data_IF_385644271490
#
_entry.id   IF_385644271490
#
_cell.length_a   1.000
_cell.length_b   1.000
_cell.length_c   1.000
_cell.angle_alpha   90.00
_cell.angle_beta   90.00
_cell.angle_gamma   90.00
#
_symmetry.space_group_name_H-M   'P 1'
#
loop_
_entity.id
_entity.type
_entity.pdbx_description
1 polymer ?
#
# COMPACT_ATOMS: atom_id res chain seq x y z
N UNK A 1 4.64 15.26 -12.22
CA UNK A 1 4.42 15.92 -12.93
C UNK A 1 2.54 16.48 -12.39
N UNK A 2 1.95 15.09 -12.25
CA UNK A 2 0.50 15.16 -11.71
C UNK A 2 0.32 16.16 -10.18
N UNK A 3 1.17 15.69 -9.45
CA UNK A 3 1.03 16.18 -8.58
C UNK A 3 1.22 17.80 -8.45
N UNK A 4 1.77 18.63 -9.02
CA UNK A 4 1.85 19.66 -9.58
C UNK A 4 0.45 20.60 -10.07
N UNK A 5 0.01 19.67 -11.06
CA UNK A 5 -0.94 20.21 -12.00
C UNK A 5 -2.57 19.92 -10.52
N UNK A 6 -2.33 19.13 -9.53
CA UNK A 6 -3.01 18.54 -8.59
C UNK A 6 -3.07 20.04 -7.41
N UNK A 7 -2.01 20.44 -7.21
CA UNK A 7 -2.00 21.58 -6.72
C UNK A 7 -2.51 23.37 -7.32
N UNK A 8 -2.16 23.11 -8.87
CA UNK A 8 -3.17 24.27 -9.54
C UNK A 8 -4.39 23.99 -9.89
N UNK A 9 -4.92 22.74 -10.06
CA UNK A 9 -6.55 22.45 -9.93
C UNK A 9 -6.98 23.36 -8.43
N UNK A 10 -6.65 22.61 -7.20
CA UNK A 10 -7.09 23.01 -6.37
C UNK A 10 -6.89 24.25 -5.66
N UNK A 11 -5.97 25.13 -6.30
CA UNK A 11 -6.07 26.57 -6.15
C UNK A 11 -6.98 27.20 -6.74
N UNK A 12 -7.63 26.78 -7.79
CA UNK A 12 -9.09 27.24 -8.81
C UNK A 12 -10.30 26.38 -8.36
N UNK A 13 -10.40 25.83 -7.16
CA UNK A 13 -11.26 24.57 -6.35
C UNK A 13 -11.96 23.75 -7.63
N UNK A 14 -11.32 23.13 -8.43
CA UNK A 14 -11.47 22.56 -9.79
C UNK A 14 -11.34 20.82 -9.05
N UNK A 15 -12.00 19.89 -9.32
CA UNK A 15 -11.37 18.36 -8.94
C UNK A 15 -10.55 17.87 -9.88
N UNK A 16 -9.80 16.87 -9.56
CA UNK A 16 -8.95 16.72 -10.38
C UNK A 16 -8.84 15.07 -11.18
N UNK A 17 -8.00 14.73 -12.14
CA UNK A 17 -7.99 13.33 -12.55
C UNK A 17 -6.46 13.17 -12.80
N UNK A 18 -6.32 11.78 -12.35
CA UNK A 18 -4.57 11.10 -12.87
C UNK A 18 -4.65 9.92 -13.09
N UNK A 19 -3.73 9.02 -13.93
CA UNK A 19 -3.27 8.07 -14.01
C UNK A 19 -2.83 7.39 -13.02
N UNK A 20 -2.40 6.27 -12.38
CA UNK A 20 -1.74 5.45 -11.64
C UNK A 20 -2.38 4.02 -12.01
N UNK A 21 -1.30 2.87 -11.39
CA UNK A 21 -1.74 1.33 -11.09
C UNK A 21 -1.28 1.36 -12.71
N UNK A 22 -0.95 1.55 -13.39
CA UNK A 22 -0.54 1.33 -15.06
C UNK A 22 1.13 0.97 -15.22
N UNK A 23 1.29 0.49 -15.75
CA UNK A 23 2.80 0.43 -16.53
C UNK A 23 3.07 -0.04 -17.75
N UNK A 24 3.88 0.60 -18.01
CA UNK A 24 4.08 0.27 -19.77
C UNK A 24 5.46 -1.34 -19.82
N UNK A 25 5.52 -1.99 -19.24
CA UNK A 25 6.24 -3.34 -18.87
C UNK A 25 4.98 -4.40 -19.74
N UNK A 26 5.35 -5.53 -20.75
CA UNK A 26 4.45 -6.05 -21.50
C UNK A 26 3.77 -7.35 -20.84
N UNK A 27 4.39 -7.70 -19.27
CA UNK A 27 4.50 -8.72 -18.90
C UNK A 27 4.51 -8.37 -17.40
N UNK A 28 3.47 -9.28 -16.44
CA UNK A 28 3.34 -8.70 -14.99
C UNK A 28 4.76 -8.92 -14.65
N UNK A 29 5.78 -8.22 -13.67
CA UNK A 29 6.63 -8.46 -13.00
C UNK A 29 7.22 -7.47 -12.22
N UNK A 30 8.66 -7.18 -11.75
CA UNK A 30 9.48 -6.27 -11.09
C UNK A 30 8.93 -5.04 -11.32
N UNK A 31 9.09 -4.80 -12.91
CA UNK A 31 8.49 -3.60 -13.72
C UNK A 31 7.33 -2.63 -13.30
N UNK A 32 6.17 -4.05 -13.46
CA UNK A 32 5.37 -2.97 -13.00
C UNK A 32 4.50 -3.11 -11.74
N UNK A 33 6.06 -3.76 -10.89
CA UNK A 33 5.27 -3.94 -9.32
C UNK A 33 6.26 -1.87 -9.28
N UNK A 34 6.99 -1.75 -9.41
CA UNK A 34 7.63 -0.52 -8.71
C UNK A 34 6.75 0.40 -9.63
N UNK A 35 6.20 0.65 -10.71
CA UNK A 35 5.62 1.62 -11.83
C UNK A 35 4.50 1.96 -11.18
N UNK A 36 3.72 0.89 -10.70
CA UNK A 36 2.49 0.90 -10.26
C UNK A 36 2.50 1.50 -8.47
N UNK A 37 3.65 0.66 -7.87
CA UNK A 37 3.30 1.25 -6.67
C UNK A 37 3.82 2.48 -6.46
N UNK A 38 4.76 3.22 -7.15
CA UNK A 38 5.42 4.81 -7.58
C UNK A 38 4.17 5.62 -7.77
N UNK A 39 3.80 5.39 -9.07
CA UNK A 39 2.41 6.17 -9.35
C UNK A 39 1.29 5.90 -8.53
N UNK A 40 0.83 5.01 -7.71
CA UNK A 40 0.20 5.25 -6.68
C UNK A 40 0.01 6.41 -5.71
N UNK A 41 1.04 6.18 -4.96
CA UNK A 41 1.87 6.70 -3.81
C UNK A 41 1.71 7.99 -4.11
N UNK A 42 2.18 8.48 -5.23
CA UNK A 42 2.49 10.36 -5.91
C UNK A 42 1.26 10.53 -6.10
N UNK A 43 0.29 10.36 -7.01
CA UNK A 43 -0.79 10.57 -7.31
C UNK A 43 -1.93 10.59 -5.55
N UNK A 44 -1.63 9.68 -4.35
CA UNK A 44 -2.44 9.87 -3.17
C UNK A 44 -1.80 10.87 -2.92
N UNK A 45 -0.67 11.29 -2.65
CA UNK A 45 0.04 12.43 -2.14
C UNK A 45 -0.07 13.75 -2.67
N UNK A 46 -0.35 13.13 -3.73
CA UNK A 46 -0.66 14.55 -4.31
C UNK A 46 -2.26 15.07 -4.45
N UNK A 47 -2.84 14.19 -3.71
CA UNK A 47 -4.52 14.77 -3.49
C UNK A 47 -5.09 14.75 -4.65
N UNK A 48 -4.95 13.81 -5.68
CA UNK A 48 -6.02 13.41 -6.97
C UNK A 48 -6.95 13.02 -6.75
N UNK A 49 -8.16 13.37 -6.71
CA UNK A 49 -9.82 13.22 -6.89
C UNK A 49 -10.01 11.62 -7.32
N UNK A 50 -9.82 11.92 -8.52
CA UNK A 50 -10.01 10.65 -9.31
C UNK A 50 -8.82 9.90 -10.08
N UNK A 51 -8.59 8.53 -9.56
CA UNK A 51 -7.26 8.02 -10.21
C UNK A 51 -7.95 6.65 -11.05
N UNK A 52 -7.11 6.48 -12.05
CA UNK A 52 -8.18 5.25 -12.59
C UNK A 52 -6.68 5.00 -13.98
N UNK A 53 -6.74 3.77 -14.32
CA UNK A 53 -6.15 3.04 -15.07
C UNK A 53 -5.04 1.68 -14.61
N UNK A 54 -5.62 1.15 -13.44
CA UNK A 54 -5.10 0.36 -12.48
C UNK A 54 -5.73 -1.22 -13.64
N UNK A 55 -4.63 -2.04 -13.78
CA UNK A 55 -4.44 -3.19 -14.42
C UNK A 55 -3.89 -3.07 -16.22
N UNK A 56 -3.26 -1.86 -16.17
CA UNK A 56 -3.07 -1.54 -17.86
C UNK A 56 -1.78 -1.91 -18.14
N UNK A 57 -0.91 -2.61 -18.79
CA UNK A 57 -0.05 -2.88 -19.01
C UNK A 57 0.26 -2.16 -20.75
N UNK A 58 1.53 -2.19 -21.29
CA UNK A 58 1.99 -1.98 -23.10
C UNK A 58 1.52 -0.69 -22.87
N UNK A 59 1.33 0.56 -22.40
CA UNK A 59 0.88 1.74 -22.66
C UNK A 59 -0.98 2.15 -22.58
N UNK A 60 -1.32 0.88 -21.84
CA UNK A 60 -2.81 1.21 -22.04
C UNK A 60 -3.12 0.21 -22.98
N UNK A 61 -2.70 -0.68 -23.57
CA UNK A 61 -2.78 -1.84 -25.40
C UNK A 61 -3.33 -3.01 -24.40
N UNK A 62 -2.82 -3.70 -23.40
CA UNK A 62 -3.02 -4.90 -22.34
C UNK A 62 -3.64 -4.12 -21.57
N UNK A 63 -5.02 -4.78 -20.93
CA UNK A 63 -5.38 -5.22 -19.63
C UNK A 63 -5.30 -6.37 -19.41
N UNK A 64 -4.92 -6.39 -18.13
CA UNK A 64 -4.72 -7.43 -17.04
C UNK A 64 -5.18 -7.59 -16.01
N UNK A 65 -6.29 -8.85 -15.84
CA UNK A 65 -6.76 -9.11 -14.76
C UNK A 65 -5.81 -9.43 -13.30
N UNK A 66 -4.35 -9.85 -13.75
CA UNK A 66 -3.21 -10.07 -12.41
C UNK A 66 -2.92 -9.00 -12.18
N UNK A 67 -2.87 -7.91 -13.16
CA UNK A 67 -1.94 -6.48 -12.79
C UNK A 67 -3.25 -5.85 -11.86
N UNK A 68 -4.85 -6.24 -12.31
CA UNK A 68 -5.73 -5.21 -11.53
C UNK A 68 -5.48 -5.87 -9.93
N UNK A 69 -5.68 -7.35 -9.61
CA UNK A 69 -5.35 -7.72 -8.43
C UNK A 69 -4.23 -7.15 -7.66
N UNK A 70 -3.05 -6.72 -8.08
CA UNK A 70 -1.65 -6.69 -7.73
C UNK A 70 -2.16 -5.17 -7.50
N UNK A 71 -2.61 -4.16 -8.18
CA UNK A 71 -3.09 -3.29 -8.17
C UNK A 71 -3.81 -2.67 -6.85
N UNK A 72 -4.88 -3.66 -6.97
CA UNK A 72 -5.80 -3.74 -5.48
C UNK A 72 -4.80 -3.85 -4.21
N UNK A 73 -4.08 -4.73 -4.22
CA UNK A 73 -3.00 -5.07 -3.15
C UNK A 73 -2.16 -3.61 -2.86
N UNK A 74 -1.77 -3.28 -3.98
CA UNK A 74 -0.85 -1.70 -3.92
C UNK A 74 -1.71 -1.07 -3.42
N UNK A 75 -3.06 -0.54 -3.86
CA UNK A 75 -3.88 0.43 -3.43
C UNK A 75 -4.25 0.17 -1.90
N UNK A 76 -4.30 -0.73 -1.46
CA UNK A 76 -4.36 -0.92 -0.20
C UNK A 76 -3.59 -0.20 0.84
N UNK A 77 -2.13 -0.87 0.37
CA UNK A 77 -0.98 -0.23 1.23
C UNK A 77 -0.78 1.03 1.49
N UNK A 78 -1.09 1.73 0.08
CA UNK A 78 -1.56 3.59 -0.14
C UNK A 78 -2.23 4.00 0.78
N UNK A 79 -3.42 3.32 0.53
CA UNK A 79 -4.73 3.85 0.94
C UNK A 79 -4.26 4.06 3.02
N UNK A 80 -3.84 3.16 3.54
CA UNK A 80 -3.13 2.41 4.70
C UNK A 80 -2.24 3.59 5.09
N UNK A 81 -1.39 3.73 4.55
CA UNK A 81 -0.39 4.86 4.16
C UNK A 81 -0.66 6.55 4.47
N UNK A 82 -1.82 6.55 3.51
CA UNK A 82 -2.27 7.84 3.82
C UNK A 82 -3.56 8.23 5.33
N UNK A 83 -3.74 7.26 6.08
CA UNK A 83 -4.03 7.35 7.09
C UNK A 83 -3.56 8.71 8.04
N UNK A 84 -2.38 7.97 7.74
CA UNK A 84 -1.42 8.68 8.40
C UNK A 84 -0.61 8.37 9.84
N UNK A 85 -0.79 9.20 11.02
CA UNK A 85 -0.53 8.60 12.65
C UNK A 85 -1.55 9.35 13.46
N UNK A 86 -2.88 8.32 13.63
CA UNK A 86 -3.46 9.02 14.84
C UNK A 86 -2.45 9.18 16.17
N UNK A 87 -2.64 10.69 16.60
CA UNK A 87 -1.90 10.84 17.93
C UNK A 87 -3.07 11.00 18.99
N UNK A 88 -3.29 10.43 19.85
CA UNK A 88 -4.22 10.46 21.03
C UNK A 88 -3.32 10.15 22.53
N UNK A 89 -4.57 10.08 23.45
CA UNK A 89 -3.36 9.42 24.92
C UNK A 89 -3.54 7.92 24.65
N UNK A 90 -4.82 7.53 23.78
CA UNK A 90 -3.76 5.79 23.85
C UNK A 90 -3.00 5.27 22.80
N UNK A 91 -3.13 6.20 21.36
CA UNK A 91 -2.28 5.52 20.47
C UNK A 91 -0.62 6.21 20.90
N UNK A 92 -0.74 6.62 21.38
CA UNK A 92 0.54 7.70 22.19
C UNK A 92 1.63 6.61 23.00
N UNK A 93 0.36 5.37 23.76
CA UNK A 93 1.10 4.01 23.99
C UNK A 93 2.26 4.47 25.41
N UNK A 94 1.63 5.52 26.40
CA UNK A 94 3.02 6.03 27.13
C UNK A 94 2.77 5.01 28.34
N UNK A 95 1.51 4.24 28.91
CA UNK A 95 1.06 3.92 29.99
C UNK A 95 1.64 1.92 29.95
N UNK A 96 1.91 1.69 28.73
CA UNK A 96 2.55 0.16 28.19
C UNK A 96 3.92 0.71 28.12
N UNK A 97 4.20 1.65 27.52
CA UNK A 97 5.87 2.00 27.73
C UNK A 97 6.55 1.76 28.66
N UNK A 98 5.93 2.48 29.67
CA UNK A 98 6.70 2.75 30.60
C UNK A 98 6.29 1.26 31.78
N UNK A 99 5.17 0.29 31.55
CA UNK A 99 5.01 -0.50 32.43
C UNK A 99 6.08 -2.12 31.88
N UNK A 100 6.57 -1.65 30.34
CA UNK A 100 7.10 -2.68 29.75
C UNK A 100 8.48 -2.37 30.62
N UNK A 101 9.21 -1.31 30.55
CA UNK A 101 10.39 -0.92 30.81
C UNK A 101 11.43 -1.20 29.74
N UNK A 102 12.59 -0.74 29.60
CA UNK A 102 14.01 -1.61 29.32
C UNK A 102 13.66 -2.55 29.00
N UNK A 103 14.58 -3.54 28.07
CA UNK A 103 14.49 -4.91 27.83
C UNK A 103 13.21 -6.00 28.07
N UNK A 104 12.26 -5.21 28.02
CA UNK A 104 10.33 -5.83 28.20
C UNK A 104 10.34 -6.40 26.78
N UNK A 105 9.44 -6.77 26.87
CA UNK A 105 8.15 -7.47 25.48
C UNK A 105 7.02 -6.93 25.41
N UNK A 106 6.24 -6.22 24.47
CA UNK A 106 4.90 -5.40 24.04
C UNK A 106 4.17 -6.59 23.79
N UNK A 107 4.60 -7.93 23.14
CA UNK A 107 3.43 -9.02 22.57
C UNK A 107 2.51 -9.14 23.40
N UNK A 108 2.84 -9.23 25.12
CA UNK A 108 1.95 -10.33 26.03
C UNK A 108 1.16 -9.10 26.34
N UNK A 109 1.21 -7.68 25.78
CA UNK A 109 0.66 -6.76 26.69
C UNK A 109 -0.96 -5.93 25.71
N UNK A 110 -2.39 -6.04 26.64
CA UNK A 110 -3.34 -6.02 25.80
C UNK A 110 -3.71 -4.73 25.10
N UNK A 111 -2.73 -3.76 25.50
CA UNK A 111 -2.78 -3.09 24.18
C UNK A 111 -2.39 -3.44 23.20
N UNK A 112 -1.07 -4.18 22.72
CA UNK A 112 -0.84 -5.11 21.27
C UNK A 112 -2.05 -5.54 21.29
N UNK A 113 -2.47 -6.66 21.50
CA UNK A 113 -3.85 -7.08 21.02
C UNK A 113 -5.07 -6.26 20.30
N UNK A 114 -5.14 -5.10 21.24
CA UNK A 114 -6.23 -4.08 20.76
C UNK A 114 -5.74 -3.45 19.57
N UNK A 115 -4.63 -2.98 19.29
CA UNK A 115 -4.29 -2.09 18.48
C UNK A 115 -3.39 -2.78 17.45
N UNK A 116 -3.22 -3.61 17.42
CA UNK A 116 -2.28 -4.87 16.31
C UNK A 116 -2.79 -4.78 14.94
N UNK A 117 -4.25 -5.13 15.02
CA UNK A 117 -5.04 -5.20 14.06
C UNK A 117 -5.94 -4.21 13.24
N UNK A 118 -5.74 -2.60 13.94
CA UNK A 118 -6.47 -1.73 13.63
C UNK A 118 -4.97 -0.80 13.12
N UNK A 119 -3.97 -0.91 13.66
CA UNK A 119 -2.56 -0.09 13.10
C UNK A 119 -1.55 -0.72 12.04
N UNK A 120 -1.99 -2.07 11.89
CA UNK A 120 -1.01 -2.99 10.99
C UNK A 120 -1.79 -2.93 9.50
N UNK A 121 -1.57 -2.63 8.45
CA UNK A 121 -2.29 -3.41 7.01
C UNK A 121 -1.43 -4.61 7.15
N UNK A 122 -2.61 -5.69 6.84
CA UNK A 122 -1.86 -7.11 6.73
C UNK A 122 -2.37 -7.46 5.45
N UNK A 123 -0.77 -7.60 4.39
CA UNK A 123 -1.22 -7.87 3.20
C UNK A 123 -2.39 -9.04 2.36
N UNK A 124 -2.43 -9.71 1.39
CA UNK A 124 -3.13 -10.19 0.92
C UNK A 124 -2.93 -11.57 -0.10
N UNK A 125 -1.67 -10.85 -0.79
CA UNK A 125 -0.86 -11.20 -1.74
C UNK A 125 0.83 -11.34 -1.40
N UNK A 126 0.85 -9.97 -0.90
CA UNK A 126 2.35 -9.93 -0.64
C UNK A 126 2.95 -10.83 0.27
N UNK A 127 3.78 -11.79 0.33
CA UNK A 127 4.65 -12.75 1.31
C UNK A 127 4.90 -12.04 2.25
N UNK A 128 4.74 -12.35 3.62
CA UNK A 128 5.21 -12.03 4.65
C UNK A 128 5.95 -13.22 5.76
N UNK A 129 5.65 -14.49 5.36
CA UNK A 129 5.63 -15.58 6.30
C UNK A 129 7.15 -15.92 5.77
N UNK A 130 7.86 -16.99 7.12
CA UNK A 130 9.32 -17.34 6.89
C UNK A 130 9.52 -18.06 5.79
N UNK A 131 10.89 -17.91 5.47
CA UNK A 131 11.50 -18.78 4.32
C UNK A 131 11.07 -20.49 4.01
N UNK A 132 11.32 -21.24 5.35
CA UNK A 132 10.90 -22.27 5.51
C UNK A 132 9.40 -22.70 5.62
N UNK A 133 8.51 -21.97 5.90
CA UNK A 133 6.95 -21.88 5.39
C UNK A 133 7.11 -21.70 3.70
N UNK A 134 7.15 -20.33 3.24
CA UNK A 134 7.38 -20.26 1.62
C UNK A 134 7.44 -21.24 1.21
N UNK A 135 8.84 -21.76 1.31
CA UNK A 135 9.43 -23.16 0.08
C UNK A 135 8.46 -24.48 0.82
N UNK A 136 8.12 -24.50 1.63
CA UNK A 136 7.02 -26.18 2.07
C UNK A 136 5.92 -25.95 1.10
N UNK A 137 5.09 -24.65 1.21
CA UNK A 137 4.34 -24.13 0.23
C UNK A 137 4.67 -23.96 -1.39
N UNK A 138 5.71 -24.22 -1.92
CA UNK A 138 6.15 -24.46 -3.14
C UNK A 138 6.43 -22.98 -3.42
N UNK A 139 7.01 -22.62 -3.12
CA UNK A 139 8.00 -21.11 -3.16
C UNK A 139 7.26 -20.03 -4.34
N UNK A 140 6.03 -20.39 -4.09
CA UNK A 140 5.11 -19.43 -4.83
C UNK A 140 5.51 -17.59 -4.79
N UNK A 141 5.45 -17.30 -5.90
CA UNK A 141 6.11 -15.48 -6.42
C UNK A 141 4.70 -15.25 -6.13
N UNK A 142 4.62 -13.75 -6.34
CA UNK A 142 3.87 -12.78 -6.13
C UNK A 142 2.78 -13.29 -7.14
N UNK A 143 3.43 -13.55 -8.52
CA UNK A 143 2.71 -13.67 -9.73
C UNK A 143 2.36 -15.10 -10.10
N UNK A 144 2.64 -15.68 -8.82
CA UNK A 144 1.86 -16.99 -9.30
C UNK A 144 0.29 -17.26 -8.27
N UNK A 145 0.72 -16.16 -7.67
CA UNK A 145 -0.66 -15.66 -6.44
C UNK A 145 -1.76 -14.71 -7.04
N UNK A 146 -1.94 -14.08 -7.66
CA UNK A 146 -2.36 -13.32 -9.12
C UNK A 146 -3.85 -14.36 -9.44
#
# INVERSE_FOLDING_TARGET
MTAAYGDVARMYGLPTWGTAGCSDAKTLGQETGIESAFSCLAQALGGINLIHDVGYLDMGMICSAEMLVMGDEVIGVVKHFLQGIEVNAETFAREVIERVAPGGNFLPEDHTCQYFRKEHWIPTLMARQKYDTWEREGRKTMGDRV
#
